data_IF_808253667945
#
_entry.id   IF_808253667945
#
_cell.length_a   1.000
_cell.length_b   1.000
_cell.length_c   1.000
_cell.angle_alpha   90.00
_cell.angle_beta   90.00
_cell.angle_gamma   90.00
#
_symmetry.space_group_name_H-M   'P 1'
#
loop_
_entity.id
_entity.type
_entity.pdbx_description
1 polymer ?
#
# COMPACT_ATOMS: atom_id res chain seq x y z
N UNK A 1 1.43 -8.70 12.09
CA UNK A 1 -0.07 -9.59 11.36
C UNK A 1 -0.64 -9.30 10.84
N UNK A 2 -0.89 -9.15 9.34
CA UNK A 2 -1.24 -8.49 8.43
C UNK A 2 -3.23 -8.95 8.42
N UNK A 3 -4.37 -8.74 9.46
CA UNK A 3 -5.49 -9.31 9.06
C UNK A 3 -6.47 -8.88 7.87
N UNK A 4 -6.15 -9.72 7.01
CA UNK A 4 -7.15 -9.39 5.75
C UNK A 4 -8.26 -8.38 5.75
N UNK A 5 -8.69 -7.83 4.72
CA UNK A 5 -10.29 -7.63 4.99
C UNK A 5 -10.82 -8.59 3.82
N UNK A 6 -12.59 -7.80 2.71
CA UNK A 6 -12.93 -8.77 2.06
C UNK A 6 -12.76 -8.96 0.61
N UNK A 7 -11.27 -7.93 0.14
CA UNK A 7 -11.05 -8.27 -0.89
C UNK A 7 -9.87 -9.65 -1.25
N UNK A 8 -10.32 -10.37 -1.73
CA UNK A 8 -8.38 -11.74 -2.20
C UNK A 8 -7.45 -11.29 -2.09
N UNK A 9 -6.89 -10.78 -1.32
CA UNK A 9 -5.98 -9.74 -1.76
C UNK A 9 -4.85 -10.38 -1.13
N UNK A 10 -5.08 -11.29 -0.26
CA UNK A 10 -4.32 -12.41 0.83
C UNK A 10 -2.81 -12.52 0.42
N UNK A 11 -2.70 -12.84 -1.01
CA UNK A 11 -1.26 -13.40 -1.27
C UNK A 11 -0.45 -12.06 -1.62
N UNK A 12 -1.14 -11.13 -2.24
CA UNK A 12 -0.41 -9.44 -1.78
C UNK A 12 0.24 -8.89 -1.24
N UNK A 13 -0.65 -9.00 0.07
CA UNK A 13 0.00 -8.10 1.28
C UNK A 13 0.37 -9.01 1.83
N UNK A 14 0.48 -10.63 2.15
CA UNK A 14 1.17 -11.72 2.98
C UNK A 14 2.62 -11.29 1.96
N UNK A 15 2.49 -11.31 0.48
CA UNK A 15 3.94 -11.09 0.17
C UNK A 15 4.87 -10.28 0.68
N UNK A 16 4.20 -8.76 0.97
CA UNK A 16 4.26 -7.73 1.20
C UNK A 16 4.86 -7.74 2.63
N UNK A 17 3.98 -8.27 3.24
CA UNK A 17 4.73 -7.97 4.46
C UNK A 17 5.44 -9.42 4.97
N UNK A 18 5.99 -10.18 4.21
CA UNK A 18 7.11 -11.45 4.45
C UNK A 18 8.44 -10.69 4.04
N UNK A 19 8.39 -9.68 2.69
CA UNK A 19 9.23 -9.07 2.35
C UNK A 19 10.00 -8.10 3.38
N UNK A 20 8.75 -6.98 4.05
CA UNK A 20 8.88 -5.98 4.87
C UNK A 20 9.49 -7.07 6.32
N UNK A 21 9.57 -8.28 6.32
CA UNK A 21 9.96 -8.46 7.63
C UNK A 21 11.43 -8.69 7.60
N UNK A 22 11.74 -10.01 6.43
CA UNK A 22 12.62 -10.27 6.00
C UNK A 22 13.92 -9.05 5.78
N UNK A 23 13.72 -8.01 4.48
CA UNK A 23 14.48 -6.84 3.90
C UNK A 23 13.14 -5.82 3.99
N UNK A 24 13.56 -5.09 5.31
CA UNK A 24 12.72 -3.55 5.18
C UNK A 24 13.42 -2.51 4.45
N UNK A 25 14.06 -2.48 4.39
CA UNK A 25 15.54 -1.82 2.92
C UNK A 25 14.71 -1.31 2.16
N UNK A 26 14.34 -3.04 1.04
CA UNK A 26 13.23 -2.84 0.00
C UNK A 26 11.93 -2.11 0.20
N UNK A 27 11.74 -2.54 0.98
CA UNK A 27 10.13 -1.79 1.11
C UNK A 27 10.58 -0.25 0.90
N UNK A 28 11.22 0.37 2.22
CA UNK A 28 11.92 1.81 2.22
C UNK A 28 12.11 2.45 0.83
N UNK A 29 12.58 1.61 -0.46
CA UNK A 29 13.17 1.97 -1.15
C UNK A 29 11.49 2.06 -2.20
N UNK A 30 10.67 1.57 -2.19
CA UNK A 30 9.45 1.76 -2.90
C UNK A 30 9.24 2.92 -2.74
N UNK A 31 8.58 3.52 -1.28
CA UNK A 31 8.68 5.01 -0.95
C UNK A 31 9.48 5.85 -1.46
N UNK A 32 9.50 6.99 -2.35
CA UNK A 32 9.62 7.94 -2.65
C UNK A 32 10.03 8.87 -1.45
N UNK A 33 8.17 9.00 -1.44
CA UNK A 33 7.82 9.92 -0.07
C UNK A 33 7.88 9.40 1.56
N UNK A 34 9.06 9.34 1.84
CA UNK A 34 9.23 8.71 3.24
C UNK A 34 9.00 9.43 4.35
N UNK A 35 8.09 10.84 4.19
CA UNK A 35 7.51 10.89 5.38
C UNK A 35 5.97 11.51 5.35
N UNK A 36 5.62 11.86 6.18
CA UNK A 36 4.10 12.38 6.22
C UNK A 36 3.86 13.80 5.47
N UNK A 37 3.45 13.70 3.93
CA UNK A 37 3.60 14.77 3.46
C UNK A 37 2.39 15.60 3.77
N UNK A 38 2.27 17.10 4.54
CA UNK A 38 1.37 18.18 4.71
C UNK A 38 0.29 18.01 3.50
N UNK A 39 0.46 18.07 2.07
CA UNK A 39 -0.41 18.16 1.34
C UNK A 39 -0.54 16.85 1.20
N UNK A 40 -0.67 15.66 1.75
CA UNK A 40 -1.03 14.44 1.54
C UNK A 40 -1.24 13.23 -0.05
N UNK A 41 -0.27 13.67 -0.59
CA UNK A 41 0.54 13.60 -1.75
C UNK A 41 1.22 12.32 -1.53
N UNK A 42 1.66 11.53 -1.98
CA UNK A 42 2.30 10.14 -1.77
C UNK A 42 2.78 9.43 -2.96
N UNK A 43 4.51 9.43 -2.79
CA UNK A 43 4.69 8.84 -4.34
C UNK A 43 5.32 7.38 -3.92
N UNK A 44 4.69 6.30 -5.24
CA UNK A 44 5.41 5.08 -4.81
C UNK A 44 5.94 4.67 -5.77
N UNK A 45 7.12 3.88 -5.98
CA UNK A 45 8.19 3.39 -6.96
C UNK A 45 7.66 1.70 -6.48
N UNK A 46 6.58 1.57 -8.52
CA UNK A 46 6.46 -0.09 -7.85
C UNK A 46 7.02 -0.52 -9.52
N UNK A 47 7.60 -1.59 -9.68
CA UNK A 47 7.90 -2.12 -10.36
C UNK A 47 6.35 -2.94 -11.64
N UNK A 48 6.21 -1.94 -12.95
CA UNK A 48 5.10 -2.76 -13.99
C UNK A 48 5.56 -3.94 -14.72
N UNK A 49 5.18 -4.97 -14.54
CA UNK A 49 5.73 -5.86 -15.25
C UNK A 49 5.36 -6.25 -16.89
N UNK A 50 3.87 -5.20 -17.23
CA UNK A 50 3.68 -5.26 -18.58
C UNK A 50 4.19 -4.40 -19.12
N UNK A 51 4.93 -3.66 -18.28
CA UNK A 51 5.91 -2.33 -18.88
C UNK A 51 7.13 -2.80 -19.39
N UNK A 52 7.99 -3.92 -18.36
CA UNK A 52 8.93 -4.11 -18.01
C UNK A 52 10.02 -2.72 -17.25
N UNK A 53 9.49 -1.87 -16.44
CA UNK A 53 10.08 -1.01 -16.01
C UNK A 53 9.21 -0.31 -14.50
N UNK A 54 10.35 0.77 -13.78
CA UNK A 54 9.84 0.99 -12.70
C UNK A 54 8.82 2.02 -13.19
N UNK A 55 7.34 2.37 -12.22
CA UNK A 55 6.73 3.27 -12.69
C UNK A 55 6.69 3.77 -11.34
N UNK A 56 6.59 5.30 -11.24
CA UNK A 56 6.16 6.10 -10.07
C UNK A 56 4.95 6.29 -10.15
N UNK A 57 4.00 5.54 -9.19
CA UNK A 57 2.45 5.73 -9.04
C UNK A 57 2.40 7.05 -8.04
N UNK A 58 1.32 8.07 -8.18
CA UNK A 58 0.71 9.34 -7.25
C UNK A 58 -0.21 8.68 -6.76
N UNK A 59 -0.07 8.85 -5.20
CA UNK A 59 -1.61 8.72 -5.06
C UNK A 59 -1.76 9.44 -3.55
N UNK A 60 -3.01 10.05 -3.32
CA UNK A 60 -3.43 10.66 -2.13
C UNK A 60 -3.42 9.84 -0.96
N UNK A 61 -3.78 10.14 0.05
CA UNK A 61 -3.98 9.71 1.60
C UNK A 61 -6.02 9.38 1.99
N UNK A 62 -6.86 9.77 1.24
CA UNK A 62 -7.92 9.34 1.11
C UNK A 62 -8.26 7.59 0.91
N UNK A 63 -8.18 7.40 2.11
CA UNK A 63 -8.72 5.66 2.29
C UNK A 63 -9.80 5.41 2.53
N UNK A 64 -10.58 4.98 1.51
CA UNK A 64 -12.08 4.19 2.24
C UNK A 64 -12.19 3.33 3.57
N UNK A 65 -12.67 4.15 4.50
CA UNK A 65 -13.61 3.53 5.62
C UNK A 65 -15.07 3.06 5.65
N UNK A 66 -14.84 2.54 7.06
CA UNK A 66 -16.26 1.47 6.77
C UNK A 66 -16.74 2.84 7.73
N UNK A 67 -17.79 3.24 7.32
CA UNK A 67 -18.89 4.51 8.10
C UNK A 67 -19.38 3.56 9.39
N UNK A 68 -19.66 2.06 9.34
CA UNK A 68 -20.16 1.73 10.46
C UNK A 68 -19.35 1.60 11.00
N UNK A 69 -17.68 1.72 11.52
CA UNK A 69 -16.78 1.58 12.44
C UNK A 69 -15.84 1.96 12.54
N UNK A 70 -15.56 3.35 12.02
CA UNK A 70 -14.46 4.40 11.51
C UNK A 70 -13.06 3.54 11.04
N UNK A 71 -13.45 2.34 10.32
CA UNK A 71 -12.03 1.23 10.04
C UNK A 71 -11.79 0.90 9.04
N UNK A 72 -10.86 1.00 8.30
CA UNK A 72 -10.15 0.94 6.96
C UNK A 72 -10.88 -0.41 6.58
N UNK A 73 -11.35 -0.48 5.27
CA UNK A 73 -12.36 -1.45 4.46
C UNK A 73 -11.20 -2.66 3.96
N UNK A 74 -10.25 -2.57 3.62
CA UNK A 74 -9.16 -3.13 2.63
C UNK A 74 -8.15 -3.92 3.64
N UNK A 75 -7.34 -3.15 4.30
CA UNK A 75 -6.23 -3.37 4.72
C UNK A 75 -6.65 -3.17 6.72
N UNK A 76 -6.20 -4.10 7.31
CA UNK A 76 -6.37 -3.62 9.03
C UNK A 76 -4.84 -3.60 9.71
N UNK A 77 -4.33 -2.63 9.48
CA UNK A 77 -2.79 -2.43 10.52
C UNK A 77 -3.61 -2.61 11.31
N UNK A 78 -2.38 -3.60 12.35
CA UNK A 78 -2.24 -4.11 13.20
C UNK A 78 -0.94 -2.63 14.10
N UNK A 79 -1.24 -1.68 13.90
CA UNK A 79 -0.66 -0.19 14.86
C UNK A 79 -0.20 0.38 13.84
N UNK A 80 1.01 0.96 13.50
CA UNK A 80 1.56 2.31 12.81
C UNK A 80 1.68 1.89 11.33
N UNK A 81 0.89 1.19 10.87
CA UNK A 81 1.07 0.45 9.44
C UNK A 81 0.71 1.08 8.07
N UNK A 82 0.41 2.58 8.47
CA UNK A 82 0.18 3.29 6.99
C UNK A 82 0.00 2.78 5.73
N UNK A 83 1.83 2.71 5.88
CA UNK A 83 2.57 2.63 4.53
C UNK A 83 1.57 1.51 3.84
N UNK A 84 1.29 0.11 4.36
CA UNK A 84 0.48 -0.70 4.06
C UNK A 84 -0.69 -0.49 3.10
N UNK A 85 -1.60 0.33 3.99
CA UNK A 85 -2.72 0.71 3.24
C UNK A 85 -2.83 1.63 1.71
N UNK A 86 -1.42 2.88 1.89
CA UNK A 86 -0.97 3.45 1.12
C UNK A 86 -0.25 2.81 -0.38
N UNK A 87 0.37 1.53 -0.01
CA UNK A 87 1.19 0.24 -0.99
C UNK A 87 -0.10 -0.24 -2.25
N UNK A 88 -0.83 -0.95 -0.72
CA UNK A 88 -2.52 -1.63 -1.39
C UNK A 88 -2.77 -0.46 -2.35
N UNK A 89 -2.97 0.46 -2.25
CA UNK A 89 -3.81 1.65 -3.04
C UNK A 89 -3.13 2.18 -4.11
N UNK A 90 -1.41 2.18 -3.82
CA UNK A 90 -0.62 2.48 -5.33
C UNK A 90 -0.65 1.11 -6.49
N UNK A 91 -0.99 -0.20 -6.06
CA UNK A 91 -1.10 -1.35 -6.71
C UNK A 91 -2.32 -0.81 -7.39
N UNK A 92 -3.78 -0.79 -6.83
CA UNK A 92 -5.03 -0.81 -7.12
C UNK A 92 -4.99 0.33 -8.26
N UNK A 93 -4.30 1.31 -8.12
CA UNK A 93 -3.99 2.32 -9.00
C UNK A 93 -3.23 1.98 -10.41
N UNK A 94 -2.47 1.26 -10.10
CA UNK A 94 -1.63 0.63 -11.11
C UNK A 94 -2.17 -0.67 -11.96
N UNK A 95 -2.98 -1.03 -11.48
CA UNK A 95 -3.59 -2.42 -11.84
C UNK A 95 -5.70 -1.79 -12.65
N UNK A 96 -5.98 -0.84 -12.26
CA UNK A 96 -6.76 0.40 -12.30
C UNK A 96 -8.09 0.01 -11.76
N UNK A 97 -8.08 -1.32 -10.93
CA UNK A 97 -9.37 -0.88 -9.78
C UNK A 97 -9.10 -1.75 -8.42
N UNK A 98 -9.67 -0.82 -7.36
CA UNK A 98 -9.12 -1.77 -6.39
C UNK A 98 -9.80 -3.31 -6.51
#
# INVERSE_FOLDING_TARGET
>A
DVKQGGLGDCWLLSAIASCAEAHPEIIRRLFITQFVEPCGVYRIRLYDVRKEKWVVIVIDDRIPMDDANARPRFTKPNGNELWVMLLEKAFAKMWGSY
#
